data_IF_691933789770
#
_entry.id   IF_691933789770
#
_cell.length_a   1.000
_cell.length_b   1.000
_cell.length_c   1.000
_cell.angle_alpha   90.00
_cell.angle_beta   90.00
_cell.angle_gamma   90.00
#
_symmetry.space_group_name_H-M   'P 1'
#
loop_
_entity.id
_entity.type
_entity.pdbx_description
1 polymer ?
#
# COMPACT_ATOMS: atom_id res chain seq x y z
N UNK A 1 -7.28 0.82 -14.36
CA UNK A 1 -6.04 -0.74 -14.16
C UNK A 1 -6.12 -1.74 -13.66
N UNK A 2 -6.30 -2.94 -14.25
CA UNK A 2 -6.63 -3.99 -14.12
C UNK A 2 -5.39 -4.56 -13.36
N UNK A 3 -6.14 -4.64 -11.63
CA UNK A 3 -4.34 -5.93 -11.04
C UNK A 3 -5.65 -7.48 -11.22
N UNK A 4 -4.62 -8.24 -11.68
CA UNK A 4 -4.80 -9.61 -11.40
C UNK A 4 -4.55 -10.36 -10.22
N UNK A 5 -5.64 -11.22 -9.56
CA UNK A 5 -4.93 -12.07 -8.25
C UNK A 5 -3.86 -12.80 -8.54
N UNK A 6 -2.95 -12.50 -7.69
CA UNK A 6 -1.63 -13.05 -7.29
C UNK A 6 -0.98 -12.21 -8.15
N UNK A 7 -0.52 -11.23 -8.16
CA UNK A 7 -0.17 -9.47 -8.98
C UNK A 7 0.36 -9.27 -7.56
N UNK A 8 2.04 -8.98 -7.22
CA UNK A 8 2.30 -7.99 -6.32
C UNK A 8 2.37 -6.72 -6.62
N UNK A 9 1.52 -5.51 -5.53
CA UNK A 9 1.34 -4.52 -6.37
C UNK A 9 2.42 -3.53 -4.73
N UNK A 10 2.59 -2.64 -5.12
CA UNK A 10 3.26 -1.20 -4.28
C UNK A 10 2.34 -0.32 -4.61
N UNK A 11 2.09 0.79 -3.41
CA UNK A 11 0.72 1.19 -3.07
C UNK A 11 1.57 2.51 -3.02
N UNK A 12 2.52 3.56 -3.70
CA UNK A 12 3.18 4.24 -2.95
C UNK A 12 2.02 5.72 -3.11
N UNK A 13 2.15 6.34 -1.95
CA UNK A 13 1.33 7.94 -2.33
C UNK A 13 2.33 8.97 -2.25
N UNK A 14 2.58 9.24 -3.74
CA UNK A 14 2.92 11.09 -3.47
C UNK A 14 4.78 10.66 -3.47
N UNK A 15 5.18 11.87 -4.36
CA UNK A 15 6.65 12.13 -4.20
C UNK A 15 7.35 12.75 -2.78
N UNK A 16 6.89 13.77 -2.20
CA UNK A 16 7.29 14.65 -1.39
C UNK A 16 6.75 14.63 0.48
N UNK A 17 6.08 14.15 0.60
CA UNK A 17 5.78 13.62 2.54
C UNK A 17 5.74 12.56 3.08
N UNK A 18 7.32 11.86 3.05
CA UNK A 18 7.69 10.53 2.94
C UNK A 18 7.25 9.26 2.76
N UNK A 19 8.33 8.59 2.23
CA UNK A 19 7.84 7.14 1.41
C UNK A 19 6.97 6.68 2.38
N UNK A 20 6.05 6.62 2.94
CA UNK A 20 5.34 5.71 3.46
C UNK A 20 4.48 4.58 1.90
N UNK A 21 5.99 3.85 2.09
CA UNK A 21 5.91 2.47 1.06
C UNK A 21 4.70 1.32 2.31
N UNK A 22 3.49 1.44 2.16
CA UNK A 22 2.93 0.34 2.49
C UNK A 22 2.82 -1.00 1.49
N UNK A 23 3.17 -2.19 2.11
CA UNK A 23 3.25 -3.44 1.24
C UNK A 23 4.94 -3.20 0.77
N UNK A 24 5.21 -4.38 0.70
CA UNK A 24 4.35 -5.29 -0.97
C UNK A 24 3.53 -6.42 -0.59
N UNK A 25 1.98 -6.03 -1.76
CA UNK A 25 0.73 -6.83 -1.32
C UNK A 25 0.88 -7.60 -2.32
N UNK A 26 -0.09 -8.71 -2.46
CA UNK A 26 -0.50 -9.45 -3.01
C UNK A 26 -2.29 -8.90 -3.74
N UNK A 27 -2.14 -9.16 -4.62
CA UNK A 27 -3.67 -8.90 -5.14
C UNK A 27 -4.59 -10.25 -4.83
N UNK A 28 -5.55 -10.23 -3.85
CA UNK A 28 -6.28 -11.50 -3.56
C UNK A 28 -7.22 -12.18 -4.74
N UNK A 29 -7.87 -11.25 -5.67
CA UNK A 29 -8.55 -11.31 -6.88
C UNK A 29 -8.82 -10.10 -7.83
N UNK A 30 -9.22 -10.30 -8.61
CA UNK A 30 -9.51 -9.31 -10.47
C UNK A 30 -10.08 -8.42 -9.42
N UNK A 31 -9.29 -6.68 -9.79
CA UNK A 31 -10.21 -5.98 -9.50
C UNK A 31 -9.41 -4.66 -10.50
N UNK A 32 -10.20 -3.63 -10.68
CA UNK A 32 -10.08 -2.19 -11.60
C UNK A 32 -9.66 -1.11 -10.51
N UNK A 33 -8.67 -0.53 -10.39
CA UNK A 33 -7.98 -0.14 -9.44
C UNK A 33 -8.10 1.17 -9.77
N UNK A 34 -8.24 1.60 -11.17
CA UNK A 34 -8.70 2.64 -11.53
C UNK A 34 -10.28 3.38 -11.16
N UNK A 35 -11.39 2.15 -11.70
CA UNK A 35 -12.46 2.21 -10.71
C UNK A 35 -12.76 2.11 -9.25
N UNK A 36 -12.34 1.70 -8.46
CA UNK A 36 -11.76 2.16 -7.21
C UNK A 36 -11.54 2.87 -7.12
N UNK A 37 -10.18 3.71 -7.49
CA UNK A 37 -10.08 5.21 -6.93
C UNK A 37 -11.20 6.25 -7.59
N UNK A 38 -11.63 5.97 -8.72
CA UNK A 38 -12.87 6.85 -8.91
C UNK A 38 -14.01 7.44 -8.44
N UNK A 39 -14.35 5.75 -7.76
CA UNK A 39 -15.25 5.47 -6.40
C UNK A 39 -15.07 6.25 -5.53
N UNK A 40 -14.30 6.05 -4.54
CA UNK A 40 -13.97 6.49 -4.14
C UNK A 40 -13.19 7.91 -3.49
N UNK A 41 -13.23 8.65 -5.01
CA UNK A 41 -12.99 9.80 -5.26
C UNK A 41 -13.85 10.48 -5.50
N UNK A 42 -15.39 10.33 -5.68
CA UNK A 42 -16.53 10.71 -5.85
C UNK A 42 -17.05 12.01 -4.56
N UNK A 43 -16.97 11.26 -3.42
CA UNK A 43 -17.20 12.09 -2.15
C UNK A 43 -16.59 13.32 -2.03
N UNK A 44 -15.48 13.34 -2.56
CA UNK A 44 -14.40 14.65 -1.80
C UNK A 44 -14.33 16.17 -3.40
N UNK A 45 -14.39 17.21 -2.64
CA UNK A 45 -14.63 18.60 -3.82
C UNK A 45 -13.29 19.23 -3.75
N UNK A 46 -12.78 19.17 -2.74
CA UNK A 46 -11.16 19.80 -2.52
C UNK A 46 -9.76 19.55 -2.52
N UNK A 47 -8.98 19.78 -3.14
CA UNK A 47 -7.78 19.04 -3.33
C UNK A 47 -7.05 18.15 -2.55
N UNK A 48 -6.82 18.75 -0.81
CA UNK A 48 -6.63 18.39 0.13
C UNK A 48 -7.14 17.13 0.50
N UNK A 49 -8.33 17.01 0.71
CA UNK A 49 -8.88 15.87 0.99
C UNK A 49 -8.10 14.32 0.21
N UNK A 50 -8.14 14.84 -0.75
CA UNK A 50 -7.61 14.09 -2.32
C UNK A 50 -6.01 13.56 -1.42
N UNK A 51 -5.33 14.24 -1.58
CA UNK A 51 -3.94 13.96 -0.76
C UNK A 51 -3.94 12.75 0.71
N UNK A 52 -4.82 13.48 1.71
CA UNK A 52 -5.24 12.18 2.64
C UNK A 52 -5.33 10.97 2.17
N UNK A 53 -6.99 10.95 1.37
CA UNK A 53 -6.98 9.91 0.82
C UNK A 53 -6.31 9.29 -0.18
N UNK A 54 -5.19 8.95 -0.86
CA UNK A 54 -4.19 8.68 -1.27
C UNK A 54 -2.92 7.82 -0.07
N UNK A 55 -3.06 7.95 1.15
CA UNK A 55 -2.72 7.54 2.20
C UNK A 55 -3.17 6.15 2.75
N UNK A 56 -4.56 6.51 2.50
CA UNK A 56 -5.80 5.47 3.50
C UNK A 56 -6.30 4.37 1.86
N UNK A 57 -6.27 4.51 0.98
CA UNK A 57 -6.27 3.77 -0.05
C UNK A 57 -5.95 2.60 0.02
N UNK A 58 -4.64 2.04 0.56
CA UNK A 58 -4.16 0.64 0.66
C UNK A 58 -4.75 0.10 2.08
N UNK A 59 -4.90 0.92 2.77
CA UNK A 59 -5.42 0.23 4.14
C UNK A 59 -7.19 -0.29 3.38
N UNK A 60 -8.01 0.72 2.84
CA UNK A 60 -9.45 0.63 2.43
C UNK A 60 -9.31 -0.75 1.40
N UNK A 61 -8.42 -0.85 0.62
CA UNK A 61 -8.25 -2.12 -0.43
C UNK A 61 -8.14 -3.36 0.71
N UNK A 62 -7.18 -3.17 2.07
CA UNK A 62 -6.39 -4.62 2.83
C UNK A 62 -8.27 -4.32 3.65
N UNK A 63 -8.41 -3.93 4.08
CA UNK A 63 -9.92 -3.74 4.81
C UNK A 63 -11.38 -4.53 4.16
N UNK A 64 -11.31 -4.21 2.63
CA UNK A 64 -12.15 -5.03 1.90
C UNK A 64 -11.89 -6.08 1.39
N UNK A 65 -10.81 -6.88 1.69
CA UNK A 65 -9.83 -7.90 1.40
C UNK A 65 -9.28 -7.75 -0.20
N UNK A 66 -9.09 -7.00 -0.68
CA UNK A 66 -8.66 -6.77 -1.95
C UNK A 66 -7.29 -7.26 -2.54
N UNK A 67 -6.71 -6.88 -1.51
CA UNK A 67 -5.26 -7.53 -0.92
C UNK A 67 -4.61 -7.92 0.10
N UNK A 68 -3.91 -8.45 0.13
CA UNK A 68 -3.10 -9.46 1.36
C UNK A 68 -2.07 -8.82 1.35
N UNK A 69 -1.32 -8.33 2.78
CA UNK A 69 0.06 -8.28 3.32
C UNK A 69 0.73 -9.16 2.35
N UNK A 70 1.92 -8.89 1.82
CA UNK A 70 3.15 -10.08 1.02
C UNK A 70 4.15 -10.43 2.52
N UNK A 71 4.30 -11.08 3.04
CA UNK A 71 5.15 -11.72 4.00
C UNK A 71 6.58 -11.45 3.52
N UNK A 72 7.20 -10.18 3.58
CA UNK A 72 8.16 -9.68 3.46
C UNK A 72 9.32 -9.40 4.78
N UNK A 73 10.77 -10.00 4.59
CA UNK A 73 11.65 -9.65 5.56
C UNK A 73 11.90 -8.50 5.30
N UNK A 74 12.03 -7.58 6.78
CA UNK A 74 12.05 -6.34 6.48
C UNK A 74 14.01 -5.77 7.05
N UNK A 75 14.17 -5.87 5.69
CA UNK A 75 16.24 -5.57 5.85
C UNK A 75 16.18 -4.48 6.25
N UNK A 76 16.31 -4.22 7.38
CA UNK A 76 17.22 -2.74 7.79
C UNK A 76 18.98 -2.85 7.66
N UNK A 77 18.74 -1.95 6.66
CA UNK A 77 20.14 -1.31 5.84
C UNK A 77 20.35 -0.80 7.15
N UNK A 78 21.22 -1.00 7.94
CA UNK A 78 22.29 0.05 9.03
C UNK A 78 22.46 1.30 8.68
N UNK A 79 22.87 2.39 9.84
CA UNK A 79 23.54 3.50 8.93
C UNK A 79 24.81 3.12 8.29
N UNK A 80 25.13 3.30 7.08
CA UNK A 80 26.42 2.98 6.77
C UNK A 80 27.04 1.47 6.88
N UNK A 81 26.91 0.61 5.77
CA UNK A 81 27.18 -0.55 5.93
C UNK A 81 27.32 -1.81 6.69
N UNK A 82 26.32 -1.69 7.77
CA UNK A 82 25.97 -3.00 8.48
C UNK A 82 24.61 -3.36 7.94
N UNK A 83 24.39 -4.63 7.19
CA UNK A 83 23.16 -4.82 6.97
C UNK A 83 22.71 -6.18 7.92
N UNK A 84 21.65 -5.45 8.95
CA UNK A 84 21.14 -6.33 10.21
C UNK A 84 19.76 -6.75 9.42
N UNK A 85 20.04 -8.44 9.05
CA UNK A 85 18.54 -8.84 9.10
C UNK A 85 17.71 -8.98 10.23
N UNK A 86 16.89 -8.62 10.15
CA UNK A 86 16.19 -8.95 11.50
C UNK A 86 14.50 -9.06 11.31
N UNK A 87 14.22 -10.12 11.48
CA UNK A 87 12.79 -10.73 11.66
C UNK A 87 11.90 -9.89 12.74
N UNK A 88 11.19 -9.45 12.15
CA UNK A 88 10.09 -8.30 13.57
C UNK A 88 9.50 -9.42 13.95
N UNK A 89 9.23 -10.16 15.26
CA UNK A 89 7.99 -10.67 15.79
C UNK A 89 6.87 -9.46 15.69
N UNK A 90 5.61 -10.00 14.83
CA UNK A 90 4.31 -10.11 15.27
C UNK A 90 3.80 -9.52 17.05
N UNK A 91 3.87 -9.05 17.50
CA UNK A 91 3.35 -9.07 19.01
C UNK A 91 1.90 -9.25 18.54
N UNK A 92 1.14 -10.01 19.00
CA UNK A 92 -0.49 -10.04 18.88
C UNK A 92 -1.82 -9.60 19.84
#
# INVERSE_FOLDING_TARGET
MIVKAGEVICISSGIFEGYARAGPFVATQDFDLDSFVAETMKPFTEKWEVSSMFRDIPRMLFEIGFITELPCRKIYLGAMGEVDIREEKEDF
#
